data_IF_747078738977
#
_entry.id   IF_747078738977
#
_cell.length_a   1.000
_cell.length_b   1.000
_cell.length_c   1.000
_cell.angle_alpha   90.00
_cell.angle_beta   90.00
_cell.angle_gamma   90.00
#
_symmetry.space_group_name_H-M   'P 1'
#
loop_
_entity.id
_entity.type
_entity.pdbx_description
1 polymer ?
#
# COMPACT_ATOMS: atom_id res chain seq x y z
N UNK A 1 19.39 3.40 -12.09
CA UNK A 1 18.12 2.62 -11.40
C UNK A 1 18.97 1.71 -11.02
N UNK A 2 18.66 0.99 -9.59
CA UNK A 2 19.62 0.10 -8.93
C UNK A 2 19.05 -1.42 -8.80
N UNK A 3 19.56 -2.29 -8.97
CA UNK A 3 19.04 -4.30 -8.78
C UNK A 3 18.52 -4.48 -7.72
N UNK A 4 17.66 -3.65 -7.09
CA UNK A 4 16.65 -3.66 -5.79
C UNK A 4 15.44 -2.68 -6.20
N UNK A 5 15.45 -2.49 -6.90
CA UNK A 5 14.33 -1.80 -7.66
C UNK A 5 12.71 -2.69 -7.76
N UNK A 6 11.40 -1.96 -7.94
CA UNK A 6 10.76 -2.53 -8.33
C UNK A 6 10.58 -3.81 -9.51
N UNK A 7 10.85 -3.31 -10.73
CA UNK A 7 10.71 -4.05 -11.77
C UNK A 7 12.16 -5.44 -11.40
N UNK A 8 13.27 -5.50 -10.96
CA UNK A 8 14.14 -6.05 -10.14
C UNK A 8 13.62 -7.42 -9.18
N UNK A 9 12.82 -6.91 -8.78
CA UNK A 9 12.12 -7.51 -7.71
C UNK A 9 10.70 -8.49 -8.19
N UNK A 10 10.16 -7.97 -9.69
CA UNK A 10 9.35 -8.63 -10.32
C UNK A 10 10.31 -9.60 -10.84
N UNK A 11 10.97 -9.68 -11.57
CA UNK A 11 11.86 -10.56 -12.39
C UNK A 11 12.38 -11.70 -11.23
N UNK A 12 12.98 -11.11 -10.41
CA UNK A 12 13.43 -12.36 -9.05
C UNK A 12 12.12 -12.93 -8.85
N UNK A 13 10.64 -12.34 -8.30
CA UNK A 13 9.78 -13.11 -8.53
C UNK A 13 9.34 -14.18 -9.87
N UNK A 14 9.55 -13.97 -11.10
CA UNK A 14 9.59 -14.58 -12.02
C UNK A 14 10.57 -16.21 -11.92
N UNK A 15 11.29 -15.93 -11.68
CA UNK A 15 12.55 -16.61 -11.61
C UNK A 15 12.31 -18.04 -10.00
N UNK A 16 11.66 -17.19 -9.02
CA UNK A 16 11.61 -18.11 -7.90
C UNK A 16 9.82 -18.79 -8.10
N UNK A 17 9.36 -18.39 -8.72
CA UNK A 17 8.07 -18.97 -8.69
C UNK A 17 8.33 -20.69 -9.74
N UNK A 18 8.94 -20.48 -10.66
CA UNK A 18 9.67 -21.14 -11.68
C UNK A 18 10.82 -22.34 -10.72
N UNK A 19 11.54 -22.04 -9.81
CA UNK A 19 12.08 -22.38 -8.96
C UNK A 19 11.31 -23.52 -7.94
N UNK A 20 10.23 -22.51 -7.13
CA UNK A 20 9.76 -23.56 -6.62
C UNK A 20 8.52 -24.89 -7.03
N UNK A 21 7.95 -24.14 -8.22
CA UNK A 21 6.82 -25.20 -8.99
C UNK A 21 7.83 -26.54 -9.64
N UNK A 22 8.87 -26.29 -9.56
CA UNK A 22 10.12 -27.57 -9.67
C UNK A 22 10.31 -28.51 -8.73
N UNK A 23 10.70 -27.67 -7.31
CA UNK A 23 10.86 -28.31 -6.21
C UNK A 23 9.37 -28.96 -5.49
N UNK A 24 8.59 -28.41 -5.82
CA UNK A 24 6.78 -28.79 -5.69
C UNK A 24 6.70 -29.87 -6.74
N UNK A 25 7.42 -30.74 -7.37
CA UNK A 25 7.49 -31.82 -8.60
C UNK A 25 6.53 -31.64 -9.47
N UNK A 26 6.48 -30.24 -10.31
CA UNK A 26 5.71 -30.57 -11.44
C UNK A 26 6.27 -30.25 -12.43
N UNK A 27 7.69 -30.56 -12.51
CA UNK A 27 8.53 -30.70 -13.39
C UNK A 27 8.39 -31.65 -14.45
N UNK A 28 8.02 -31.39 -15.72
CA UNK A 28 7.18 -32.39 -16.71
C UNK A 28 6.05 -32.82 -16.83
N UNK A 29 4.81 -32.23 -16.07
CA UNK A 29 3.46 -33.27 -15.59
C UNK A 29 2.71 -32.35 -16.67
N UNK A 30 1.90 -32.64 -17.50
CA UNK A 30 0.69 -31.84 -17.89
C UNK A 30 -0.34 -30.88 -16.50
N UNK A 31 -0.16 -29.92 -16.96
CA UNK A 31 -0.87 -28.95 -16.29
C UNK A 31 -2.08 -28.18 -17.05
N UNK A 32 -3.45 -28.20 -17.26
CA UNK A 32 -4.04 -27.40 -17.90
C UNK A 32 -4.55 -26.29 -17.78
N UNK A 33 -4.22 -25.68 -16.46
CA UNK A 33 -4.48 -24.37 -16.55
C UNK A 33 -2.95 -24.10 -15.02
N UNK A 34 -2.59 -23.03 -14.49
CA UNK A 34 -1.93 -22.61 -13.56
C UNK A 34 -2.75 -21.06 -13.49
N UNK A 35 -3.27 -21.05 -12.05
CA UNK A 35 -3.69 -19.90 -11.72
C UNK A 35 -3.00 -18.97 -10.67
N UNK A 36 -2.91 -17.69 -11.11
CA UNK A 36 -2.18 -17.46 -10.07
C UNK A 36 -2.69 -16.71 -9.51
N UNK A 37 -2.18 -16.18 -8.20
CA UNK A 37 -2.75 -14.52 -6.99
C UNK A 37 -1.67 -14.44 -6.54
N UNK A 38 -1.79 -12.71 -6.34
CA UNK A 38 -0.68 -11.99 -6.42
C UNK A 38 -0.98 -11.24 -5.40
N UNK A 39 -0.31 -10.73 -4.16
CA UNK A 39 -0.65 -10.04 -3.22
C UNK A 39 0.86 -8.91 -3.11
N UNK A 40 0.52 -8.10 -2.53
CA UNK A 40 1.18 -6.35 -2.18
C UNK A 40 0.96 -5.78 -1.64
N UNK A 41 1.88 -5.33 -0.41
CA UNK A 41 1.50 -4.17 0.33
C UNK A 41 2.85 -2.82 0.00
N UNK A 42 1.83 -1.53 -0.16
CA UNK A 42 2.54 -0.73 -0.54
C UNK A 42 3.67 -0.59 -1.81
N UNK A 43 5.12 -0.34 -1.82
CA UNK A 43 5.93 -0.91 -3.28
C UNK A 43 5.48 -2.00 -3.73
N UNK A 44 5.22 -2.71 -2.39
CA UNK A 44 5.04 -4.60 -2.80
C UNK A 44 3.89 -4.33 -3.82
N UNK A 45 2.88 -3.72 -3.38
CA UNK A 45 1.59 -3.74 -4.17
C UNK A 45 2.07 -2.68 -5.57
N UNK A 46 2.77 -1.89 -5.20
CA UNK A 46 3.22 -1.17 -7.09
C UNK A 46 4.01 -3.37 -7.85
N UNK A 47 4.72 -3.56 -7.16
CA UNK A 47 5.53 -4.66 -7.74
C UNK A 47 4.61 -6.21 -8.24
N UNK A 48 3.73 -6.20 -7.37
CA UNK A 48 2.10 -7.24 -7.96
C UNK A 48 1.65 -6.40 -8.99
N UNK A 49 0.94 -5.04 -9.19
CA UNK A 49 1.07 -4.61 -9.95
C UNK A 49 1.57 -4.89 -11.68
N UNK A 50 3.19 -3.91 -11.50
CA UNK A 50 3.42 -4.55 -12.45
C UNK A 50 4.31 -5.83 -12.71
N UNK A 51 4.01 -7.17 -12.00
CA UNK A 51 4.07 -8.06 -12.13
C UNK A 51 2.96 -8.74 -13.14
N UNK A 52 1.63 -8.33 -12.99
CA UNK A 52 0.86 -8.38 -13.61
C UNK A 52 1.09 -7.83 -16.13
N UNK A 53 1.79 -6.66 -15.30
CA UNK A 53 2.25 -6.19 -16.42
C UNK A 53 3.48 -7.19 -16.92
N UNK A 54 4.29 -7.65 -16.36
CA UNK A 54 5.16 -8.55 -17.05
C UNK A 54 4.68 -9.61 -17.62
N UNK A 55 3.97 -10.68 -16.75
CA UNK A 55 3.54 -11.68 -16.94
C UNK A 55 2.43 -11.50 -17.84
N UNK A 56 1.52 -10.40 -18.47
CA UNK A 56 0.28 -10.72 -19.67
C UNK A 56 1.18 -9.45 -20.42
N UNK A 57 2.96 -9.64 -21.28
CA UNK A 57 3.24 -9.10 -22.14
C UNK A 57 4.28 -9.97 -22.26
N UNK A 58 4.78 -9.79 -24.10
CA UNK A 58 5.41 -11.00 -24.50
C UNK A 58 6.14 -11.08 -24.24
N UNK A 59 7.53 -12.00 -24.32
CA UNK A 59 8.59 -12.06 -23.72
C UNK A 59 10.02 -11.24 -24.90
N UNK A 60 11.19 -10.60 -24.37
CA UNK A 60 11.53 -9.94 -25.36
C UNK A 60 12.71 -10.94 -25.61
N UNK A 61 12.49 -11.26 -27.14
CA UNK A 61 13.28 -12.64 -27.77
C UNK A 61 14.69 -12.24 -28.35
N UNK A 62 15.88 -12.91 -27.69
CA UNK A 62 16.96 -12.37 -28.38
C UNK A 62 17.50 -12.72 -29.67
N UNK A 63 16.76 -14.06 -30.10
CA UNK A 63 16.90 -14.63 -31.01
C UNK A 63 16.03 -16.14 -30.94
N UNK A 64 16.08 -16.82 -32.48
CA UNK A 64 15.37 -18.29 -32.54
C UNK A 64 16.04 -18.69 -33.56
N UNK A 65 16.37 -19.94 -32.85
CA UNK A 65 17.14 -21.01 -33.39
C UNK A 65 16.83 -22.26 -34.50
N UNK A 66 17.46 -22.98 -35.35
CA UNK A 66 16.81 -23.87 -36.38
C UNK A 66 16.04 -24.60 -35.94
N UNK A 67 15.70 -25.28 -34.26
CA UNK A 67 14.82 -26.06 -33.48
C UNK A 67 13.90 -25.33 -33.26
N UNK A 68 13.51 -24.33 -33.69
CA UNK A 68 12.74 -23.45 -32.83
C UNK A 68 12.70 -23.27 -31.54
N UNK A 69 14.29 -23.00 -31.02
CA UNK A 69 14.33 -22.61 -29.32
C UNK A 69 14.72 -21.10 -29.43
N UNK A 70 14.22 -20.64 -28.95
CA UNK A 70 13.95 -19.08 -28.18
C UNK A 70 15.22 -18.78 -27.12
N UNK A 71 15.87 -18.03 -27.34
CA UNK A 71 16.41 -17.40 -26.40
C UNK A 71 15.98 -15.84 -25.75
N UNK A 72 15.47 -15.77 -24.75
CA UNK A 72 15.02 -14.80 -23.73
C UNK A 72 15.73 -14.14 -23.16
N UNK A 73 15.81 -12.73 -23.10
CA UNK A 73 16.61 -11.73 -22.22
C UNK A 73 15.77 -11.63 -20.83
N UNK A 74 16.15 -11.44 -19.93
CA UNK A 74 15.82 -10.68 -18.78
C UNK A 74 15.01 -9.08 -18.86
N UNK A 75 13.88 -8.62 -18.56
CA UNK A 75 13.75 -7.29 -18.70
C UNK A 75 14.50 -6.35 -17.57
N UNK A 76 15.29 -7.19 -16.64
CA UNK A 76 15.87 -6.43 -15.52
C UNK A 76 16.68 -7.17 -15.00
N UNK A 77 17.95 -6.80 -14.27
CA UNK A 77 19.03 -7.52 -13.59
C UNK A 77 17.92 -7.28 -12.16
N UNK A 78 18.85 -8.32 -11.42
CA UNK A 78 18.56 -8.19 -9.92
C UNK A 78 19.65 -8.39 -8.78
N UNK A 79 19.69 -8.06 -7.84
CA UNK A 79 20.88 -8.28 -6.87
C UNK A 79 20.67 -10.17 -6.78
N UNK A 80 21.79 -10.43 -7.16
CA UNK A 80 22.09 -11.88 -6.79
C UNK A 80 21.51 -12.67 -7.98
N UNK A 81 21.46 -11.90 -9.35
CA UNK A 81 21.08 -12.89 -10.22
C UNK A 81 22.34 -13.57 -10.57
N UNK A 82 21.86 -15.10 -11.13
CA UNK A 82 22.15 -15.69 -11.64
C UNK A 82 23.10 -15.91 -13.15
N UNK A 83 24.01 -15.90 -13.25
CA UNK A 83 24.28 -15.35 -15.08
C UNK A 83 23.68 -16.73 -15.74
N UNK A 84 22.77 -17.62 -15.77
CA UNK A 84 22.08 -18.53 -16.43
C UNK A 84 20.80 -17.88 -16.51
N UNK A 85 20.33 -16.83 -15.55
CA UNK A 85 18.83 -16.53 -15.61
C UNK A 85 19.18 -14.96 -16.41
N UNK A 86 20.02 -14.61 -16.98
CA UNK A 86 20.32 -13.68 -17.33
C UNK A 86 19.61 -13.62 -19.17
N UNK A 87 20.27 -14.45 -19.90
CA UNK A 87 19.65 -15.11 -21.00
C UNK A 87 19.70 -16.38 -21.32
N UNK A 88 18.89 -17.11 -21.40
CA UNK A 88 18.59 -18.62 -21.51
C UNK A 88 18.00 -19.05 -22.89
N UNK A 89 18.05 -20.10 -23.14
CA UNK A 89 16.80 -20.82 -24.52
C UNK A 89 16.08 -21.45 -23.55
N UNK A 90 14.91 -21.65 -24.40
CA UNK A 90 13.60 -22.46 -24.11
C UNK A 90 13.19 -23.00 -25.26
N UNK A 91 11.98 -23.73 -25.28
CA UNK A 91 11.43 -24.17 -26.90
C UNK A 91 10.21 -23.20 -27.12
N UNK A 92 10.02 -23.45 -27.64
CA UNK A 92 8.97 -22.11 -28.87
C UNK A 92 7.35 -22.70 -27.47
N UNK A 93 7.08 -21.70 -26.74
CA UNK A 93 5.36 -22.23 -26.87
C UNK A 93 4.67 -20.63 -26.87
N UNK A 94 3.56 -20.99 -27.36
CA UNK A 94 2.23 -19.56 -27.35
C UNK A 94 2.60 -18.67 -26.37
N UNK A 95 2.67 -19.41 -24.97
CA UNK A 95 2.51 -18.66 -23.58
C UNK A 95 4.00 -17.62 -24.00
N UNK A 96 5.03 -17.41 -23.94
CA UNK A 96 5.98 -16.83 -24.46
C UNK A 96 5.12 -15.75 -25.01
N UNK A 97 4.44 -15.31 -26.49
CA UNK A 97 3.90 -14.29 -26.64
C UNK A 97 3.14 -13.26 -25.53
N UNK A 98 2.58 -14.08 -24.84
CA UNK A 98 1.04 -13.68 -23.76
C UNK A 98 1.63 -13.25 -22.24
N UNK A 99 2.61 -14.47 -21.92
CA UNK A 99 2.82 -14.48 -21.07
C UNK A 99 4.57 -14.35 -20.71
N UNK A 100 5.35 -13.72 -21.71
CA UNK A 100 6.31 -13.25 -21.70
C UNK A 100 7.23 -14.19 -20.82
N UNK A 101 8.24 -13.32 -19.40
CA UNK A 101 9.27 -13.56 -19.31
C UNK A 101 9.14 -14.48 -17.82
N UNK A 102 7.76 -14.70 -17.62
CA UNK A 102 7.58 -15.46 -16.49
C UNK A 102 7.15 -16.60 -17.09
N UNK A 103 6.36 -16.66 -18.00
CA UNK A 103 6.24 -17.92 -18.49
C UNK A 103 7.60 -18.78 -19.61
N UNK A 104 8.71 -17.89 -19.94
CA UNK A 104 10.17 -18.28 -19.73
C UNK A 104 10.84 -19.00 -18.59
N UNK A 105 10.27 -18.43 -17.61
CA UNK A 105 11.08 -19.30 -16.10
C UNK A 105 10.18 -20.28 -16.18
N UNK A 106 8.87 -20.21 -16.38
CA UNK A 106 8.22 -21.40 -16.38
C UNK A 106 8.82 -22.68 -16.82
N UNK A 107 8.80 -22.49 -18.40
CA UNK A 107 9.61 -23.47 -19.53
C UNK A 107 11.19 -24.31 -19.27
N UNK A 108 11.61 -22.81 -18.45
CA UNK A 108 13.23 -23.43 -18.46
C UNK A 108 13.16 -24.41 -17.44
N UNK A 109 12.28 -24.54 -16.70
CA UNK A 109 11.91 -25.54 -15.77
C UNK A 109 11.06 -26.94 -16.21
N UNK A 110 10.85 -26.89 -17.22
CA UNK A 110 9.89 -27.27 -17.50
C UNK A 110 8.54 -27.91 -17.41
N UNK A 111 8.22 -26.70 -17.22
CA UNK A 111 6.53 -26.34 -16.70
C UNK A 111 5.91 -26.17 -17.66
N UNK A 112 5.03 -26.08 -18.34
CA UNK A 112 4.49 -25.96 -19.75
C UNK A 112 2.58 -26.00 -19.25
N UNK A 113 1.89 -24.97 -18.61
CA UNK A 113 0.69 -24.83 -18.60
C UNK A 113 -0.09 -24.56 -19.62
N UNK A 114 -0.80 -25.37 -19.99
CA UNK A 114 -1.53 -24.92 -21.39
C UNK A 114 -2.61 -23.41 -21.15
N UNK A 115 -2.69 -23.08 -20.09
CA UNK A 115 -3.45 -22.21 -20.12
C UNK A 115 -2.69 -21.44 -18.58
N UNK A 116 -2.34 -19.85 -18.28
CA UNK A 116 -2.01 -19.20 -17.14
C UNK A 116 -3.44 -18.11 -17.16
N UNK A 117 -3.52 -18.00 -15.95
CA UNK A 117 -4.37 -16.91 -15.23
C UNK A 117 -4.59 -16.39 -14.05
N UNK A 118 -4.59 -15.22 -14.25
CA UNK A 118 -4.61 -14.14 -13.14
C UNK A 118 -6.00 -14.12 -12.20
N UNK A 119 -5.73 -14.91 -11.06
CA UNK A 119 -7.57 -15.38 -10.73
C UNK A 119 -7.68 -13.80 -9.36
N UNK A 120 -6.59 -13.74 -8.33
CA UNK A 120 -6.96 -12.70 -7.18
C UNK A 120 -5.60 -11.96 -7.23
N UNK A 121 -6.23 -10.37 -7.17
CA UNK A 121 -4.73 -9.78 -6.97
C UNK A 121 -5.58 -8.63 -5.35
N UNK A 122 -4.82 -9.05 -4.15
CA UNK A 122 -4.79 -8.58 -3.74
C UNK A 122 -3.60 -7.68 -2.92
N UNK A 123 -4.38 -5.93 -3.33
CA UNK A 123 -3.38 -5.08 -3.01
C UNK A 123 -3.51 -4.39 -1.20
N UNK A 124 -2.74 -4.01 -0.16
CA UNK A 124 -2.42 -3.30 0.69
C UNK A 124 -1.95 -1.81 0.21
N UNK A 125 -2.70 -0.74 0.20
CA UNK A 125 -2.12 0.68 0.47
C UNK A 125 -1.18 0.82 -0.75
N UNK A 126 -1.49 0.48 -2.11
CA UNK A 126 -0.63 1.20 -3.01
C UNK A 126 0.21 2.51 -3.04
N UNK A 127 1.33 2.13 -3.43
CA UNK A 127 2.39 3.35 -3.19
C UNK A 127 3.54 2.81 -3.91
N UNK A 128 3.11 3.92 -5.14
CA UNK A 128 3.75 4.10 -6.59
C UNK A 128 5.23 4.89 -6.28
N UNK A 129 5.66 3.95 -5.96
CA UNK A 129 7.68 5.64 -5.65
C UNK A 129 8.55 4.72 -7.12
N UNK A 130 8.91 5.48 -8.05
CA UNK A 130 9.76 5.37 -8.62
C UNK A 130 10.67 6.30 -9.06
N UNK A 131 12.03 6.54 -8.08
CA UNK A 131 13.32 7.54 -8.50
C UNK A 131 13.03 8.00 -6.92
N UNK A 132 13.59 9.15 -7.21
CA UNK A 132 14.10 10.02 -6.27
C UNK A 132 12.67 11.42 -6.06
N UNK A 133 12.29 11.09 -6.80
CA UNK A 133 10.95 11.91 -7.19
C UNK A 133 9.71 10.78 -7.25
N UNK A 134 8.81 11.66 -6.45
CA UNK A 134 7.82 10.43 -6.30
C UNK A 134 6.48 11.26 -6.83
N UNK A 135 6.67 10.70 -8.52
CA UNK A 135 5.56 11.08 -9.21
C UNK A 135 4.53 10.77 -9.65
N UNK A 136 3.48 10.67 -10.40
CA UNK A 136 2.91 9.91 -11.28
C UNK A 136 3.42 8.60 -11.95
N UNK A 137 3.98 7.82 -11.36
CA UNK A 137 4.57 6.59 -11.75
C UNK A 137 3.95 5.42 -12.46
N UNK A 138 2.64 5.77 -12.53
CA UNK A 138 1.92 4.74 -13.13
C UNK A 138 1.71 3.99 -14.39
N UNK A 139 1.99 5.57 -15.19
CA UNK A 139 2.33 4.48 -16.70
C UNK A 139 4.34 4.71 -16.66
N UNK A 140 4.91 4.53 -15.98
CA UNK A 140 5.56 4.18 -16.19
C UNK A 140 6.40 2.93 -15.66
N UNK A 141 5.98 2.11 -14.76
CA UNK A 141 5.72 1.01 -14.59
C UNK A 141 4.42 0.61 -14.99
N UNK A 142 3.58 0.81 -15.33
CA UNK A 142 2.33 -0.49 -16.17
C UNK A 142 1.21 -0.93 -15.43
N UNK A 143 1.52 0.04 -14.45
CA UNK A 143 0.35 -0.36 -13.12
C UNK A 143 -0.91 -0.70 -13.03
N UNK A 144 -1.45 0.54 -13.90
CA UNK A 144 -2.78 -0.09 -14.82
C UNK A 144 -3.29 -1.37 -15.32
N UNK A 145 -2.16 -2.35 -15.24
CA UNK A 145 -2.22 -3.84 -15.57
C UNK A 145 -3.25 -5.29 -14.88
N UNK A 146 -3.41 -4.00 -13.44
CA UNK A 146 -4.72 -5.12 -12.70
C UNK A 146 -5.97 -5.41 -13.37
N UNK A 147 -5.97 -4.58 -14.60
CA UNK A 147 -7.38 -4.12 -15.50
C UNK A 147 -7.29 -6.15 -16.10
N UNK A 148 -6.34 -7.24 -16.48
CA UNK A 148 -5.69 -8.08 -16.88
C UNK A 148 -6.22 -9.16 -15.52
N UNK A 149 -6.44 -8.93 -14.34
CA UNK A 149 -7.18 -9.67 -13.05
C UNK A 149 -8.54 -10.28 -13.26
N UNK A 150 -8.87 -11.33 -13.16
CA UNK A 150 -9.98 -11.54 -12.43
C UNK A 150 -10.64 -10.90 -12.03
N UNK A 151 -10.04 -10.56 -10.30
CA UNK A 151 -10.81 -9.76 -9.48
C UNK A 151 -9.14 -8.63 -8.89
N UNK A 152 -9.63 -7.46 -8.33
CA UNK A 152 -8.89 -7.09 -7.72
C UNK A 152 -9.08 -6.50 -6.59
N UNK A 153 -8.99 -6.80 -5.41
CA UNK A 153 -9.23 -6.18 -4.02
C UNK A 153 -7.99 -5.30 -3.60
N UNK A 154 -8.55 -3.81 -3.34
CA UNK A 154 -7.43 -2.71 -2.96
C UNK A 154 -8.22 -2.13 -1.44
N UNK A 155 -7.05 -2.57 -0.18
CA UNK A 155 -7.41 -2.00 0.93
C UNK A 155 -6.27 -0.51 1.16
N UNK A 156 -7.59 0.61 1.13
CA UNK A 156 -6.27 1.49 1.55
C UNK A 156 -6.60 2.37 2.49
N UNK A 157 -5.35 3.14 2.97
CA UNK A 157 -5.35 3.82 4.33
C UNK A 157 -6.33 5.17 4.24
N UNK A 158 -7.37 5.64 5.15
CA UNK A 158 -7.37 7.30 4.99
C UNK A 158 -7.01 8.44 5.62
N UNK A 159 -6.52 7.89 6.39
CA UNK A 159 -5.23 8.70 7.63
C UNK A 159 -4.24 8.63 7.14
N UNK A 160 -3.54 8.35 5.96
CA UNK A 160 -1.86 8.44 5.31
C UNK A 160 -2.15 9.99 4.68
N UNK A 161 -1.05 10.63 5.78
CA UNK A 161 -0.57 11.95 5.36
C UNK A 161 0.52 12.53 4.63
N UNK A 162 1.40 11.41 4.98
CA UNK A 162 2.89 11.54 3.89
C UNK A 162 2.76 12.15 2.45
N UNK A 163 3.42 13.22 2.51
CA UNK A 163 3.61 13.42 0.87
C UNK A 163 4.14 12.48 0.11
N UNK A 164 5.09 11.60 0.38
CA UNK A 164 6.04 10.74 -0.61
C UNK A 164 5.17 9.10 -0.60
N UNK A 165 3.50 9.57 -0.20
CA UNK A 165 2.86 8.03 -0.21
C UNK A 165 1.41 8.23 -0.86
N UNK A 166 1.91 9.01 -1.84
CA UNK A 166 0.18 8.98 -2.87
C UNK A 166 -0.33 7.85 -3.23
N UNK A 167 -1.38 7.65 -3.04
CA UNK A 167 -2.18 6.29 -3.23
C UNK A 167 -2.42 5.95 -4.75
N UNK A 168 -1.93 4.80 -5.23
CA UNK A 168 -2.50 4.76 -6.54
C UNK A 168 -3.97 3.90 -6.09
N UNK A 169 -4.74 4.38 -6.68
CA UNK A 169 -5.97 3.56 -6.55
C UNK A 169 -6.02 2.08 -7.68
N UNK A 170 -7.07 1.66 -8.14
CA UNK A 170 -7.74 1.02 -8.78
C UNK A 170 -8.90 0.95 -9.89
N UNK A 171 -8.67 2.54 -10.41
CA UNK A 171 -9.67 2.49 -11.35
C UNK A 171 -9.89 1.76 -12.35
N UNK A 172 -8.67 1.29 -13.06
CA UNK A 172 -8.59 0.65 -14.28
C UNK A 172 -8.71 -0.88 -14.20
N UNK A 173 -9.07 -1.52 -13.21
CA UNK A 173 -9.62 -2.87 -12.64
C UNK A 173 -11.26 -2.56 -12.95
N UNK A 174 -11.51 -1.31 -13.07
CA UNK A 174 -13.29 -1.34 -13.27
C UNK A 174 -14.66 -2.26 -12.05
N UNK A 175 -14.98 -2.88 -12.87
CA UNK A 175 -16.37 -3.41 -12.20
C UNK A 175 -15.49 -4.91 -11.50
N UNK A 176 -13.97 -5.24 -12.10
CA UNK A 176 -13.45 -6.27 -11.51
C UNK A 176 -12.68 -5.76 -10.38
N UNK A 177 -12.78 -4.52 -10.21
CA UNK A 177 -12.20 -4.10 -9.00
C UNK A 177 -13.04 -3.46 -7.21
N UNK A 178 -12.56 -4.14 -6.91
CA UNK A 178 -12.96 -3.15 -5.33
C UNK A 178 -12.24 -2.73 -4.07
N UNK A 179 -12.19 -1.75 -4.37
CA UNK A 179 -11.00 -0.27 -3.25
C UNK A 179 -12.08 -0.16 -2.23
N UNK A 180 -11.47 -0.69 -0.83
CA UNK A 180 -12.37 0.16 0.27
C UNK A 180 -11.09 0.51 1.24
N UNK A 181 -12.17 1.89 1.51
CA UNK A 181 -10.73 2.98 2.55
C UNK A 181 -11.35 2.80 3.73
N UNK A 182 -9.91 2.57 4.62
CA UNK A 182 -10.14 1.98 6.33
C UNK A 182 -9.54 3.19 7.08
N UNK A 183 -10.05 3.36 8.22
CA UNK A 183 -9.58 4.46 9.04
C UNK A 183 -8.01 4.06 9.23
N UNK A 184 -7.24 5.21 9.39
CA UNK A 184 -5.50 4.66 10.30
C UNK A 184 -4.50 4.93 8.65
N UNK A 185 -3.38 4.69 9.30
CA UNK A 185 -2.41 5.26 8.01
C UNK A 185 -1.87 3.83 7.41
N UNK A 186 -0.36 3.90 6.53
CA UNK A 186 -0.02 3.22 5.91
C UNK A 186 0.00 1.63 6.28
N UNK A 187 0.68 1.76 7.53
CA UNK A 187 1.33 0.63 8.15
C UNK A 187 0.06 0.11 9.16
N UNK A 188 -1.40 0.63 9.54
CA UNK A 188 -2.28 0.40 10.28
C UNK A 188 -2.84 -0.70 9.59
N UNK A 189 -2.57 -0.33 7.59
CA UNK A 189 -3.65 -1.62 6.47
C UNK A 189 -2.87 -2.25 6.39
N UNK A 190 -0.93 -2.53 5.90
CA UNK A 190 -0.68 -3.13 6.15
C UNK A 190 0.26 -4.74 6.86
N UNK A 191 -0.02 -4.09 7.67
CA UNK A 191 0.72 -4.53 9.35
C UNK A 191 1.94 -4.79 9.56
N UNK A 192 3.10 -3.65 9.78
CA UNK A 192 4.10 -3.62 9.85
C UNK A 192 4.17 -2.79 11.68
N UNK A 193 3.31 -1.98 12.37
CA UNK A 193 3.70 -1.84 13.54
C UNK A 193 3.80 -2.61 14.51
N UNK A 194 4.88 -2.28 15.57
CA UNK A 194 4.88 -3.44 16.80
C UNK A 194 3.81 -3.21 18.11
N UNK A 195 3.33 -4.15 18.90
CA UNK A 195 2.76 -4.16 19.33
C UNK A 195 3.15 -3.53 21.20
N UNK A 196 2.43 -2.14 21.76
CA UNK A 196 2.43 -1.63 23.01
C UNK A 196 3.61 -0.92 22.85
N UNK A 197 3.66 -0.39 21.75
CA UNK A 197 5.14 1.09 21.41
C UNK A 197 5.08 2.15 21.88
N UNK A 198 5.57 2.49 22.27
CA UNK A 198 5.60 4.04 22.69
C UNK A 198 6.11 4.76 21.30
N UNK A 199 4.99 5.72 20.95
CA UNK A 199 5.04 6.51 19.80
C UNK A 199 5.11 8.36 19.95
N UNK A 200 6.31 8.70 19.64
CA UNK A 200 6.34 10.13 19.51
C UNK A 200 6.43 10.45 18.35
N UNK A 201 5.82 11.56 17.78
CA UNK A 201 5.75 11.60 17.08
C UNK A 201 5.23 13.72 16.70
N UNK A 202 6.42 14.04 16.09
CA UNK A 202 6.93 15.81 15.46
C UNK A 202 5.18 16.09 14.32
N UNK A 203 3.98 16.33 14.89
CA UNK A 203 3.25 16.51 13.78
C UNK A 203 3.67 17.54 13.15
N UNK A 204 3.71 18.87 13.63
CA UNK A 204 4.17 19.85 12.94
C UNK A 204 5.50 20.59 13.65
N UNK A 205 6.34 21.03 12.39
CA UNK A 205 7.64 21.45 12.82
C UNK A 205 8.06 23.12 11.75
N UNK A 206 8.12 23.89 12.46
CA UNK A 206 8.53 24.93 11.15
C UNK A 206 9.91 25.84 12.22
N UNK A 207 10.42 26.59 11.01
CA UNK A 207 11.86 27.17 11.27
C UNK A 207 10.97 28.50 11.06
N UNK A 208 10.94 29.70 12.60
CA UNK A 208 11.13 30.64 11.98
C UNK A 208 11.88 31.47 12.65
N UNK A 209 12.03 32.57 12.74
CA UNK A 209 12.79 33.97 13.34
C UNK A 209 12.15 34.64 14.01
N UNK A 210 12.41 34.98 15.39
CA UNK A 210 11.49 36.11 16.60
C UNK A 210 11.30 36.43 15.99
N UNK A 211 11.23 37.72 14.53
CA UNK A 211 10.53 38.42 14.03
C UNK A 211 9.43 37.93 13.00
N UNK A 212 9.54 36.70 12.93
CA UNK A 212 8.84 36.07 11.71
C UNK A 212 7.55 35.69 12.37
N UNK A 213 7.81 34.99 13.70
CA UNK A 213 6.61 34.59 15.14
C UNK A 213 5.75 35.43 15.03
N UNK A 214 5.68 36.76 15.54
CA UNK A 214 4.84 37.79 15.48
C UNK A 214 4.00 38.34 14.76
N UNK A 215 4.63 37.71 13.16
CA UNK A 215 4.26 38.49 11.98
C UNK A 215 2.85 37.38 11.71
N UNK A 216 3.50 36.12 11.64
CA UNK A 216 3.14 35.07 11.49
C UNK A 216 1.73 34.52 12.73
N UNK A 217 1.61 34.60 13.85
CA UNK A 217 0.68 34.37 14.62
C UNK A 217 0.95 32.93 14.67
N UNK A 218 2.21 32.53 15.02
CA UNK A 218 2.65 30.77 14.59
C UNK A 218 2.31 30.24 16.25
N UNK A 219 2.24 30.96 17.35
CA UNK A 219 1.56 30.26 18.53
C UNK A 219 0.24 30.25 18.44
N UNK A 220 -0.87 31.25 17.57
CA UNK A 220 -1.93 30.62 17.60
C UNK A 220 -2.00 29.10 16.70
N UNK A 221 -1.31 29.20 15.83
CA UNK A 221 -1.51 27.94 14.76
C UNK A 221 -1.18 26.79 15.45
N UNK A 222 0.03 26.76 16.15
CA UNK A 222 0.74 25.52 16.78
C UNK A 222 -0.76 25.40 18.01
N UNK A 223 -1.05 25.96 18.39
CA UNK A 223 -2.37 25.72 19.67
C UNK A 223 -3.72 24.95 18.85
N UNK A 224 -3.85 25.80 17.68
CA UNK A 224 -5.00 25.42 16.87
C UNK A 224 -4.94 24.15 16.19
N UNK A 225 -3.51 23.79 16.06
CA UNK A 225 -3.41 22.33 15.19
C UNK A 225 -3.24 21.40 16.25
N UNK A 226 -3.10 21.89 17.78
CA UNK A 226 -3.05 20.79 19.07
C UNK A 226 -4.78 20.97 19.07
N UNK A 227 -5.66 21.58 19.31
CA UNK A 227 -6.74 21.20 19.86
C UNK A 227 -7.57 20.66 18.41
N UNK A 228 -7.25 20.48 17.22
CA UNK A 228 -7.77 19.94 16.46
C UNK A 228 -7.33 18.45 15.91
N UNK A 229 -6.17 17.39 16.50
CA UNK A 229 -5.72 16.81 16.28
C UNK A 229 -5.96 15.80 17.80
N UNK A 230 -6.64 16.96 19.20
CA UNK A 230 -7.49 16.16 20.16
C UNK A 230 -8.95 15.93 19.77
N UNK A 231 -9.42 17.18 18.87
CA UNK A 231 -11.03 17.10 18.65
C UNK A 231 -11.62 15.98 17.92
N UNK A 232 -10.53 15.60 17.10
CA UNK A 232 -10.66 14.76 16.01
C UNK A 232 -9.76 12.87 16.85
N UNK A 233 -9.54 12.86 18.24
CA UNK A 233 -9.58 11.61 18.91
C UNK A 233 -8.17 11.32 18.95
N UNK A 234 -6.93 12.21 18.29
CA UNK A 234 -5.26 10.91 17.79
C UNK A 234 -5.09 11.29 19.18
N UNK A 235 -4.70 12.86 19.83
CA UNK A 235 -4.12 12.49 21.14
C UNK A 235 -5.12 13.08 22.21
N UNK A 236 -5.36 12.63 23.38
CA UNK A 236 -5.53 13.05 24.63
C UNK A 236 -4.90 14.31 25.20
N UNK A 237 -5.71 15.79 25.66
CA UNK A 237 -4.95 16.98 25.87
C UNK A 237 -3.41 16.89 26.78
N UNK A 238 -3.25 15.57 27.64
CA UNK A 238 -2.17 15.17 27.80
C UNK A 238 -0.81 14.48 27.17
N UNK A 239 -1.22 14.18 25.98
CA UNK A 239 -0.55 13.22 25.37
C UNK A 239 0.07 14.49 24.21
N UNK A 240 -0.53 15.80 23.75
CA UNK A 240 -0.02 16.12 22.54
C UNK A 240 0.58 17.62 23.71
N UNK A 241 2.04 18.44 22.91
CA UNK A 241 2.12 19.92 23.36
C UNK A 241 2.51 20.19 21.94
N UNK A 242 2.42 21.56 22.44
CA UNK A 242 2.58 22.76 21.64
C UNK A 242 3.55 23.25 22.07
N UNK A 243 4.66 23.86 21.57
CA UNK A 243 5.98 25.21 22.03
C UNK A 243 6.69 25.57 21.15
N UNK A 244 7.94 26.24 21.88
CA UNK A 244 9.36 26.02 21.52
C UNK A 244 9.92 24.88 21.66
N UNK A 245 10.61 24.35 20.82
CA UNK A 245 11.67 23.23 20.94
C UNK A 245 13.10 23.61 20.43
N UNK A 246 13.93 22.98 20.87
CA UNK A 246 15.71 23.22 20.65
C UNK A 246 15.61 21.70 19.62
N UNK A 247 16.41 21.57 18.66
CA UNK A 247 16.80 20.29 17.65
C UNK A 247 17.23 19.46 18.30
N UNK A 248 18.31 19.25 19.43
CA UNK A 248 18.09 18.32 20.37
C UNK A 248 17.02 17.95 21.26
N UNK A 249 15.91 18.62 21.79
CA UNK A 249 15.13 18.09 21.90
C UNK A 249 14.11 17.31 21.26
N UNK A 250 14.39 17.05 19.86
CA UNK A 250 13.75 16.53 18.78
C UNK A 250 14.89 15.10 18.49
N UNK A 251 15.83 14.91 18.78
CA UNK A 251 16.65 13.95 18.52
C UNK A 251 17.49 14.36 17.35
N UNK A 252 17.52 15.39 17.14
CA UNK A 252 18.19 15.22 15.74
C UNK A 252 19.57 16.06 15.62
N UNK A 253 19.86 16.92 17.07
CA UNK A 253 21.07 17.24 17.29
C UNK A 253 21.78 16.88 18.37
N UNK A 254 22.70 17.29 18.78
CA UNK A 254 23.81 17.16 20.17
C UNK A 254 23.07 18.59 21.13
N UNK A 255 22.96 18.20 22.28
CA UNK A 255 22.77 19.55 23.18
C UNK A 255 24.22 20.26 23.08
N UNK A 256 23.60 21.57 22.95
CA UNK A 256 24.41 22.81 23.55
C UNK A 256 25.76 22.95 22.13
N UNK A 257 25.49 22.25 21.05
CA UNK A 257 26.05 22.73 19.53
C UNK A 257 25.54 24.26 19.10
N UNK A 258 26.38 24.37 18.12
CA UNK A 258 25.67 25.92 17.60
C UNK A 258 24.69 25.57 16.68
N UNK A 259 24.74 24.27 16.39
CA UNK A 259 23.53 24.02 15.27
C UNK A 259 22.09 23.99 16.15
N UNK A 260 22.21 23.62 17.52
CA UNK A 260 21.35 23.63 18.57
C UNK A 260 20.83 25.10 19.46
N UNK A 261 21.43 26.23 18.67
CA UNK A 261 20.94 26.95 19.20
C UNK A 261 19.56 27.51 18.30
N UNK A 262 18.91 27.07 17.35
CA UNK A 262 17.84 27.15 16.76
C UNK A 262 16.83 26.53 17.53
N UNK A 263 15.64 27.39 17.53
CA UNK A 263 14.24 27.26 17.97
C UNK A 263 13.26 26.84 16.74
N UNK A 264 12.08 25.82 17.16
CA UNK A 264 11.42 25.60 16.17
C UNK A 264 9.68 25.86 16.84
N UNK A 265 9.18 25.96 15.85
CA UNK A 265 7.44 25.77 16.54
C UNK A 265 7.09 24.10 16.29
N UNK A 266 6.45 23.73 17.39
CA UNK A 266 6.63 22.34 17.26
C UNK A 266 4.91 22.00 17.92
N UNK A 267 4.38 20.88 16.94
CA UNK A 267 3.43 19.92 18.09
C UNK A 267 3.92 18.61 18.22
N UNK A 268 3.96 18.06 19.40
CA UNK A 268 4.36 16.85 19.71
C UNK A 268 3.53 15.94 20.12
N UNK A 269 2.93 14.96 19.21
CA UNK A 269 2.35 13.74 20.43
C UNK A 269 3.07 12.92 21.03
N UNK A 270 3.04 12.30 21.95
CA UNK A 270 3.38 11.04 23.02
C UNK A 270 2.28 10.36 22.98
N UNK A 271 2.74 9.13 22.45
CA UNK A 271 1.32 8.16 23.32
C UNK A 271 1.81 6.56 23.74
N UNK A 272 1.91 6.15 24.46
CA UNK A 272 2.59 4.83 25.07
C UNK A 272 1.13 3.83 25.32
N UNK A 273 1.99 2.79 25.40
CA UNK A 273 1.21 1.08 24.89
C UNK A 273 0.15 1.49 23.32
N UNK A 274 0.91 2.22 22.37
CA UNK A 274 -0.08 2.05 21.48
C UNK A 274 0.06 0.37 20.63
N UNK A 275 -1.67 0.17 20.06
CA UNK A 275 -1.70 -1.33 20.03
C UNK A 275 -1.24 -1.37 18.28
N UNK A 276 -1.04 -2.65 17.57
CA UNK A 276 -0.40 -2.68 16.35
C UNK A 276 -2.31 -3.82 15.72
N UNK A 277 -3.13 -4.32 16.88
CA UNK A 277 -3.78 -4.76 16.63
C UNK A 277 -4.91 -4.71 15.60
N UNK A 278 -5.05 -3.37 15.00
CA UNK A 278 -6.02 -3.39 14.21
C UNK A 278 -5.74 -3.69 12.73
N UNK A 279 -4.63 -3.97 12.48
CA UNK A 279 -4.26 -4.54 11.06
C UNK A 279 -4.78 -6.22 11.08
N UNK A 280 -5.26 -6.80 11.40
CA UNK A 280 -5.99 -7.96 11.38
C UNK A 280 -7.32 -7.13 10.97
N UNK A 281 -7.73 -6.29 10.90
CA UNK A 281 -9.42 -6.26 10.28
C UNK A 281 -9.32 -6.13 8.88
N UNK A 282 -8.36 -5.11 8.09
CA UNK A 282 -8.23 -5.20 6.87
C UNK A 282 -7.60 -6.78 6.60
N UNK A 283 -6.58 -7.07 7.20
CA UNK A 283 -6.07 -8.70 6.90
C UNK A 283 -7.36 -10.18 6.68
N UNK A 284 -7.84 -10.46 7.93
CA UNK A 284 -9.38 -10.45 7.58
C UNK A 284 -10.53 -10.49 6.30
N UNK A 285 -10.20 -9.37 6.07
CA UNK A 285 -11.22 -8.97 4.89
C UNK A 285 -10.15 -9.17 3.12
N UNK A 286 -9.02 -9.36 3.19
CA UNK A 286 -7.89 -10.07 2.41
C UNK A 286 -8.04 -11.56 2.35
N UNK A 287 -8.19 -12.20 3.76
CA UNK A 287 -8.32 -13.32 3.75
C UNK A 287 -9.53 -13.87 2.74
N UNK A 288 -10.62 -13.34 3.81
CA UNK A 288 -12.25 -13.63 2.92
C UNK A 288 -12.18 -13.45 1.80
N UNK A 289 -12.02 -12.81 0.79
CA UNK A 289 -11.67 -12.98 -0.45
C UNK A 289 -11.05 -13.44 -1.20
N UNK A 290 -9.74 -13.57 -0.50
CA UNK A 290 -9.10 -14.68 -1.38
C UNK A 290 -9.21 -16.02 -1.16
N UNK A 291 -9.69 -16.34 -0.32
CA UNK A 291 -10.04 -17.72 -0.03
C UNK A 291 -11.48 -18.07 -1.08
N UNK A 292 -12.10 -17.04 -1.29
CA UNK A 292 -13.20 -16.99 -2.27
C UNK A 292 -12.39 -17.67 -4.35
N UNK A 293 -11.33 -17.19 -4.20
CA UNK A 293 -10.65 -17.32 -5.17
C UNK A 293 -9.60 -18.38 -5.29
N UNK A 294 -9.55 -19.64 -4.05
CA UNK A 294 -9.12 -20.52 -3.81
C UNK A 294 -8.05 -20.50 -3.43
N UNK A 295 -7.31 -19.30 -2.70
CA UNK A 295 -6.22 -19.40 -1.85
C UNK A 295 -6.74 -20.38 -0.73
N UNK A 296 -5.06 -21.24 -0.43
CA UNK A 296 -5.31 -22.08 0.91
C UNK A 296 -4.50 -21.51 1.87
N UNK A 297 -5.44 -21.76 2.72
CA UNK A 297 -4.44 -21.16 4.49
C UNK A 297 -4.65 -22.30 5.31
N UNK A 298 -3.11 -22.47 5.96
CA UNK A 298 -3.47 -22.61 7.71
C UNK A 298 -4.61 -21.98 8.38
N UNK A 299 -5.34 -22.66 8.59
CA UNK A 299 -6.31 -22.42 9.68
C UNK A 299 -6.26 -22.27 10.98
N UNK A 300 -5.39 -23.20 11.43
CA UNK A 300 -4.96 -22.83 12.84
C UNK A 300 -4.05 -21.72 12.96
N UNK A 301 -2.95 -21.58 12.27
CA UNK A 301 -2.05 -20.44 12.61
C UNK A 301 -3.20 -18.86 12.19
N UNK A 302 -3.93 -18.81 11.55
CA UNK A 302 -5.10 -18.04 11.45
C UNK A 302 -5.68 -17.64 12.69
N UNK A 303 -6.88 -18.63 13.15
CA UNK A 303 -7.15 -18.44 14.49
C UNK A 303 -6.42 -18.19 15.29
N UNK A 304 -4.97 -19.20 15.23
CA UNK A 304 -3.79 -18.71 17.16
C UNK A 304 -3.63 -17.14 16.94
N UNK A 305 -2.89 -16.37 15.44
CA UNK A 305 -2.48 -15.57 16.07
C UNK A 305 -3.16 -14.13 15.31
N UNK A 306 -4.35 -14.66 14.31
CA UNK A 306 -4.56 -13.42 13.73
C UNK A 306 -5.94 -13.05 13.85
N UNK A 307 -6.60 -13.66 15.23
CA UNK A 307 -8.00 -13.26 15.52
C UNK A 307 -8.18 -12.27 16.36
N UNK A 308 -9.51 -11.58 15.95
CA UNK A 308 -9.69 -10.02 16.63
C UNK A 308 -10.74 -10.56 18.58
N UNK A 309 -9.52 -11.01 19.38
CA UNK A 309 -10.05 -11.22 20.59
C UNK A 309 -10.38 -9.87 21.62
N UNK A 310 -9.67 -8.81 21.17
CA UNK A 310 -10.30 -7.26 21.64
C UNK A 310 -11.75 -7.14 21.46
N UNK A 311 -12.98 -6.88 22.37
CA UNK A 311 -14.50 -6.57 22.15
C UNK A 311 -14.17 -5.13 21.65
N UNK A 312 -13.44 -3.88 21.45
CA UNK A 312 -13.68 -2.55 20.98
C UNK A 312 -13.37 -2.98 19.95
N UNK A 313 -12.13 -3.87 19.45
CA UNK A 313 -12.09 -3.97 17.65
C UNK A 313 -13.00 -4.94 17.33
N UNK A 314 -13.85 -5.66 18.24
CA UNK A 314 -14.53 -6.73 17.23
C UNK A 314 -16.08 -5.66 16.47
N UNK A 315 -16.42 -4.48 17.86
CA UNK A 315 -17.23 -3.62 17.41
C UNK A 315 -16.81 -2.79 16.56
N UNK A 316 -15.59 -2.39 16.01
CA UNK A 316 -15.44 -1.78 14.92
C UNK A 316 -14.86 -2.44 13.94
N UNK A 317 -14.63 -3.55 14.24
CA UNK A 317 -14.92 -4.42 13.01
C UNK A 317 -16.68 -4.76 12.47
N UNK A 318 -17.21 -5.04 13.12
CA UNK A 318 -18.85 -5.29 12.85
C UNK A 318 -19.09 -3.79 11.75
N UNK A 319 -19.12 -2.14 12.45
CA UNK A 319 -19.17 -1.20 12.09
C UNK A 319 -18.30 -1.21 10.89
N UNK A 320 -17.36 -1.84 10.31
CA UNK A 320 -16.94 -1.59 9.59
C UNK A 320 -17.06 -2.49 8.15
N UNK A 321 -17.57 -3.71 8.77
CA UNK A 321 -17.82 -4.85 7.84
C UNK A 321 -19.64 -3.93 7.40
N UNK A 322 -20.18 -3.29 7.80
CA UNK A 322 -21.36 -2.76 7.17
C UNK A 322 -21.24 -1.85 5.97
N UNK A 323 -19.62 -0.88 6.10
CA UNK A 323 -19.50 0.13 4.99
C UNK A 323 -19.24 -1.28 4.15
N UNK A 324 -18.01 -2.36 4.40
CA UNK A 324 -17.45 -2.85 3.17
C UNK A 324 -18.38 -3.91 2.23
N UNK A 325 -19.58 -4.25 3.21
CA UNK A 325 -20.71 -4.90 2.73
C UNK A 325 -21.33 -3.74 1.75
N UNK A 326 -22.17 -2.35 2.22
CA UNK A 326 -22.36 -1.22 1.11
C UNK A 326 -21.88 -1.06 0.05
N UNK A 327 -20.25 -1.07 -0.38
CA UNK A 327 -19.40 -1.16 -1.34
C UNK A 327 -19.33 -2.36 -1.97
N UNK A 328 -19.81 -3.47 -1.68
CA UNK A 328 -19.65 -5.15 -2.33
C UNK A 328 -21.09 -5.01 -3.01
N UNK A 329 -22.07 -4.59 -2.52
CA UNK A 329 -23.72 -4.67 -2.36
C UNK A 329 -23.79 -4.07 -3.97
N UNK A 330 -23.27 -2.49 -3.92
CA UNK A 330 -22.75 -1.86 -5.04
C UNK A 330 -22.48 -2.11 -6.22
N UNK A 331 -21.04 -2.84 -5.70
CA UNK A 331 -20.56 -3.33 -7.14
C UNK A 331 -21.43 -4.90 -7.51
N UNK A 332 -22.24 -5.61 -6.76
CA UNK A 332 -22.83 -6.51 -7.10
C UNK A 332 -23.98 -6.38 -7.85
N UNK A 333 -24.36 -5.17 -7.59
CA UNK A 333 -25.68 -4.58 -7.86
C UNK A 333 -25.33 -4.23 -9.75
N UNK A 334 -24.54 -3.42 -10.17
CA UNK A 334 -23.82 -3.20 -11.80
C UNK A 334 -23.52 -4.77 -12.27
N UNK A 335 -22.81 -5.60 -11.43
CA UNK A 335 -22.39 -7.36 -11.88
C UNK A 335 -23.84 -7.39 -12.66
N UNK A 336 -24.74 -7.49 -11.51
CA UNK A 336 -26.34 -8.50 -11.75
C UNK A 336 -26.52 -8.08 -13.13
N UNK A 337 -26.66 -6.29 -13.64
CA UNK A 337 -27.34 -5.56 -13.65
C UNK A 337 -26.33 -5.88 -15.51
N UNK A 338 -25.43 -6.60 -15.49
CA UNK A 338 -24.51 -6.69 -16.99
C UNK A 338 -23.64 -5.18 -17.12
N UNK A 339 -23.82 -4.34 -16.76
CA UNK A 339 -23.81 -3.06 -16.48
C UNK A 339 -21.96 -2.98 -17.18
N UNK A 340 -21.56 -2.40 -18.38
CA UNK A 340 -19.99 -2.15 -18.44
C UNK A 340 -19.79 -0.75 -18.05
N UNK A 341 -20.49 0.39 -17.79
CA UNK A 341 -20.47 1.45 -17.08
C UNK A 341 -19.70 1.50 -15.83
N UNK A 342 -18.42 1.03 -15.80
CA UNK A 342 -17.19 0.78 -14.46
C UNK A 342 -16.99 2.68 -14.26
N UNK A 343 -17.32 3.81 -15.08
CA UNK A 343 -17.22 5.00 -15.09
C UNK A 343 -18.92 5.52 -13.35
N UNK A 344 -19.77 5.35 -13.98
CA UNK A 344 -20.69 5.45 -12.89
C UNK A 344 -20.64 4.80 -11.40
N UNK A 345 -20.12 3.49 -11.88
CA UNK A 345 -19.37 2.41 -10.72
C UNK A 345 -18.79 2.68 -9.81
N UNK A 346 -17.72 3.84 -9.87
CA UNK A 346 -16.70 4.25 -9.48
C UNK A 346 -16.90 5.59 -9.15
N UNK A 347 -17.92 6.39 -9.22
CA UNK A 347 -18.10 7.48 -9.54
C UNK A 347 -19.04 7.14 -7.67
N UNK A 348 -19.69 6.19 -7.98
CA UNK A 348 -20.83 5.87 -6.82
C UNK A 348 -20.01 4.95 -5.15
N UNK A 349 -19.27 4.56 -5.93
CA UNK A 349 -18.62 3.77 -4.69
C UNK A 349 -17.70 4.73 -4.04
N UNK A 350 -17.02 6.09 -4.58
CA UNK A 350 -16.62 6.88 -4.17
C UNK A 350 -17.22 8.19 -2.93
N UNK A 351 -18.80 7.87 -3.17
CA UNK A 351 -19.44 8.18 -2.10
C UNK A 351 -19.67 7.79 -1.09
N UNK A 352 -19.25 6.38 -1.14
CA UNK A 352 -19.96 5.72 0.27
C UNK A 352 -18.59 5.73 0.81
N UNK A 353 -19.02 6.40 2.34
CA UNK A 353 -17.78 6.65 3.36
C UNK A 353 -17.94 5.93 4.65
N UNK A 354 -16.99 4.88 5.17
CA UNK A 354 -16.35 4.63 6.43
C UNK A 354 -17.31 5.16 7.62
N UNK A 355 -17.30 6.60 7.45
CA UNK A 355 -17.21 7.40 8.90
C UNK A 355 -19.01 7.73 8.50
N UNK A 356 -19.96 7.09 7.92
CA UNK A 356 -21.34 7.08 7.69
C UNK A 356 -21.65 5.30 8.70
N UNK A 357 -20.71 4.73 8.69
CA UNK A 357 -21.15 3.54 9.63
C UNK A 357 -20.53 3.33 10.88
N UNK A 358 -19.34 3.99 11.26
CA UNK A 358 -18.74 4.11 12.44
C UNK A 358 -18.98 5.25 13.21
N UNK A 359 -19.31 4.75 14.32
CA UNK A 359 -19.33 6.08 15.40
C UNK A 359 -18.34 6.63 16.04
N UNK A 360 -18.63 8.12 15.93
CA UNK A 360 -17.64 9.24 16.14
C UNK A 360 -16.71 8.72 17.34
N UNK A 361 -17.34 8.22 18.40
CA UNK A 361 -17.05 7.97 19.72
C UNK A 361 -15.84 6.60 19.34
N UNK A 362 -16.66 5.68 18.75
CA UNK A 362 -15.50 4.20 17.97
C UNK A 362 -14.04 5.06 17.82
N UNK A 363 -14.57 5.61 16.73
CA UNK A 363 -13.10 6.54 15.60
C UNK A 363 -12.78 7.03 16.82
N UNK A 364 -12.98 7.96 17.75
CA UNK A 364 -12.02 8.76 18.76
C UNK A 364 -10.90 7.38 19.08
N UNK A 365 -11.40 6.45 19.92
CA UNK A 365 -11.13 5.46 20.46
C UNK A 365 -9.79 5.09 19.61
N UNK A 366 -10.53 3.96 18.52
CA UNK A 366 -9.79 3.66 17.93
C UNK A 366 -8.47 4.47 17.05
N UNK A 367 -8.30 6.03 16.93
CA UNK A 367 -7.62 6.67 16.76
C UNK A 367 -6.91 6.92 17.79
N UNK A 368 -6.95 6.69 18.82
CA UNK A 368 -6.13 7.26 20.12
C UNK A 368 -5.24 5.96 20.32
N UNK A 369 -5.52 4.72 20.50
CA UNK A 369 -5.37 3.39 20.93
C UNK A 369 -4.31 2.57 19.95
N UNK A 370 -5.15 2.56 19.04
CA UNK A 370 -4.83 1.61 17.84
C UNK A 370 -4.23 2.11 16.44
N UNK A 371 -4.33 3.23 15.97
CA UNK A 371 -3.75 3.51 15.06
C UNK A 371 -2.92 4.97 15.11
N UNK A 372 -2.07 5.03 14.43
CA UNK A 372 -0.76 5.69 14.64
C UNK A 372 -0.54 6.73 13.89
N UNK A 373 0.27 7.77 14.19
CA UNK A 373 0.40 8.73 13.51
C UNK A 373 1.91 8.95 12.89
N UNK A 374 1.81 8.28 11.36
CA UNK A 374 2.68 8.42 10.36
C UNK A 374 3.76 9.11 9.56
N UNK A 375 3.12 10.80 9.92
CA UNK A 375 3.71 12.16 9.86
C UNK A 375 4.88 11.77 10.87
N UNK A 376 5.91 12.49 10.62
CA UNK A 376 7.30 12.78 10.99
C UNK A 376 8.04 14.73 10.75
N UNK A 377 7.17 14.80 10.94
CA UNK A 377 7.40 16.77 9.93
C UNK A 377 9.01 16.76 10.56
N UNK A 378 9.77 16.55 11.22
CA UNK A 378 11.18 17.01 11.32
C UNK A 378 12.07 16.03 10.47
N UNK A 379 11.50 14.49 10.31
CA UNK A 379 12.38 13.58 9.63
C UNK A 379 12.35 13.50 7.58
N UNK A 380 13.17 13.82 6.79
CA UNK A 380 12.87 13.58 5.71
C UNK A 380 12.44 12.81 5.31
N UNK A 381 11.57 12.84 4.40
CA UNK A 381 10.69 11.46 3.56
C UNK A 381 9.29 11.46 3.72
N UNK A 382 9.38 12.07 5.74
CA UNK A 382 7.98 11.66 6.14
C UNK A 382 7.45 12.93 6.93
N UNK A 383 7.38 13.78 5.67
CA UNK A 383 7.00 14.91 6.01
C UNK A 383 4.73 15.21 6.04
N UNK A 384 3.98 16.14 5.94
CA UNK A 384 3.19 16.17 5.57
C UNK A 384 2.91 16.94 4.79
N UNK A 385 1.93 16.22 3.81
CA UNK A 385 1.61 16.93 2.10
C UNK A 385 1.51 18.57 2.27
N UNK A 386 1.27 19.67 1.49
CA UNK A 386 0.98 20.85 2.13
C UNK A 386 0.27 21.31 0.40
N UNK A 387 0.30 20.17 -0.50
CA UNK A 387 -0.45 20.67 -2.14
C UNK A 387 -2.19 20.78 -2.38
N UNK A 388 -2.74 20.21 -1.54
CA UNK A 388 -4.46 20.13 -1.48
C UNK A 388 -4.51 21.32 -0.54
N UNK A 389 -4.10 21.58 0.73
CA UNK A 389 -4.28 22.32 1.62
C UNK A 389 -4.68 24.00 1.51
N UNK A 390 -5.63 24.63 1.72
CA UNK A 390 -5.91 26.21 1.86
C UNK A 390 -5.49 26.83 1.89
N UNK A 391 -3.85 26.41 2.96
CA UNK A 391 -2.83 26.72 3.35
C UNK A 391 -1.54 25.82 2.97
N UNK A 392 -0.64 26.65 2.48
CA UNK A 392 0.49 25.43 2.37
C UNK A 392 0.64 24.78 3.57
N UNK A 393 1.10 25.84 4.67
CA UNK A 393 1.12 25.88 6.23
C UNK A 393 -0.08 25.79 7.24
N UNK A 394 -0.07 25.12 8.35
CA UNK A 394 -0.83 25.56 9.38
C UNK A 394 -1.52 24.55 10.22
N UNK A 395 -2.45 25.01 10.92
CA UNK A 395 -3.36 24.21 11.31
C UNK A 395 -4.35 23.41 10.52
N UNK A 396 -4.10 22.54 9.65
CA UNK A 396 -5.08 21.78 8.96
C UNK A 396 -6.36 20.68 9.48
N UNK A 397 -7.40 21.09 9.42
CA UNK A 397 -8.22 19.92 9.73
C UNK A 397 -8.31 18.41 8.77
N UNK A 398 -8.68 17.33 9.24
CA UNK A 398 -8.18 15.88 8.37
C UNK A 398 -8.83 15.74 6.88
N UNK A 399 -9.69 17.27 6.74
CA UNK A 399 -10.06 17.17 5.15
C UNK A 399 -8.84 17.41 4.35
N UNK A 400 -8.46 18.46 5.11
CA UNK A 400 -7.13 19.08 4.34
C UNK A 400 -5.57 18.15 4.01
N UNK A 401 -5.54 17.68 4.47
CA UNK A 401 -4.61 16.23 5.14
C UNK A 401 -4.47 15.20 4.42
N UNK A 402 -5.39 15.38 2.99
CA UNK A 402 -5.41 14.08 2.30
C UNK A 402 -4.06 13.69 1.41
N UNK A 403 -3.61 12.39 1.43
CA UNK A 403 -2.71 12.47 -0.05
C UNK A 403 -3.40 12.49 -1.12
N UNK A 404 -2.75 12.52 -2.17
CA UNK A 404 -3.06 12.73 -3.74
C UNK A 404 -3.04 11.17 -4.42
N UNK A 405 -4.32 10.97 -5.15
CA UNK A 405 -4.50 9.53 -5.64
C UNK A 405 -4.14 9.69 -7.02
N UNK A 406 -3.30 8.87 -7.43
CA UNK A 406 -3.50 8.45 -8.87
C UNK A 406 -3.84 7.35 -9.52
N UNK A 407 -4.48 7.64 -10.71
CA UNK A 407 -5.40 6.68 -10.94
C UNK A 407 -4.89 5.43 -11.99
N UNK A 408 -4.86 4.67 -11.46
CA UNK A 408 -3.87 3.22 -12.21
C UNK A 408 -4.78 1.97 -12.02
#
# INVERSE_FOLDING_TARGET
MGDRGVVAKVVKACVEAGKILSQEKYTGKEIDELKVNVFGFSRGAAAARHFLHIANSPAIIFNTDRENNITVNTPRNYQGMENQDFRFKVPYSPLLDKHGYFAACLLKRKINPKKIKFHFTGLYDTVASYGVYHGNDVSDLDLDAIKNSHFVLQLSADDEYRENFDLTDITSAGLNGLEYTLPGVHCDIGGAYNDLEEEVSVLYYKRESVYNRVIHDTDTEIEKFRQIVINEGWYKPYQVTAGVLHDSDLGTEVKGSVDDAETFYTVVGTRENLRNSYDKIPLKKMFFFSDYFGVKYDTTKIEKKYEINNLFLQEVYNQLMNYMKACSDLRNKYIREKSNDSKSYLNELRQISYLDYISEKDLKTLRNEYLHWSVKANKFGLETRESQAPSKEGALEQKYRKREIHHG
#
